data_IF_827204916835
#
_entry.id   IF_827204916835
#
_cell.length_a   1.000
_cell.length_b   1.000
_cell.length_c   1.000
_cell.angle_alpha   90.00
_cell.angle_beta   90.00
_cell.angle_gamma   90.00
#
_symmetry.space_group_name_H-M   'P 1'
#
loop_
_entity.id
_entity.type
_entity.pdbx_description
1 polymer ?
#
# COMPACT_ATOMS: atom_id res chain seq x y z
N UNK A 1 -27.08 -29.62 16.68
CA UNK A 1 -25.98 -28.75 16.96
C UNK A 1 -25.31 -27.97 15.87
N UNK A 2 -25.64 -26.45 16.13
CA UNK A 2 -25.64 -25.78 14.47
C UNK A 2 -24.74 -24.20 15.06
N UNK A 3 -23.50 -24.84 15.41
CA UNK A 3 -22.76 -23.84 15.67
C UNK A 3 -21.51 -24.14 15.11
N UNK A 4 -21.26 -24.07 13.87
CA UNK A 4 -19.51 -23.77 13.10
C UNK A 4 -19.61 -23.15 11.73
N UNK A 5 -20.57 -22.29 11.81
CA UNK A 5 -20.44 -21.41 10.67
C UNK A 5 -20.32 -19.92 10.24
N UNK A 6 -19.64 -19.75 11.85
CA UNK A 6 -20.10 -18.36 11.49
C UNK A 6 -18.87 -17.57 12.57
N UNK A 7 -17.24 -17.58 11.89
CA UNK A 7 -16.20 -17.06 11.76
C UNK A 7 -14.94 -17.00 11.39
N UNK A 8 -15.56 -17.13 9.96
CA UNK A 8 -14.68 -16.45 8.82
C UNK A 8 -14.91 -15.20 8.63
N UNK A 9 -15.51 -14.23 9.54
CA UNK A 9 -15.22 -13.12 9.78
C UNK A 9 -14.08 -12.61 9.02
N UNK A 10 -13.11 -12.67 7.65
CA UNK A 10 -12.07 -12.07 8.18
C UNK A 10 -12.40 -10.74 8.31
N UNK A 11 -11.41 -9.96 9.07
CA UNK A 11 -12.03 -8.53 9.40
C UNK A 11 -11.16 -8.23 7.72
N UNK A 12 -11.98 -7.57 6.97
CA UNK A 12 -11.55 -6.37 5.83
C UNK A 12 -10.94 -5.71 6.98
N UNK A 13 -9.49 -5.22 6.49
CA UNK A 13 -8.66 -4.90 7.01
C UNK A 13 -8.83 -3.51 6.60
N UNK A 14 -10.02 -2.76 7.41
CA UNK A 14 -10.46 -1.26 7.44
C UNK A 14 -9.24 -0.56 8.62
N UNK A 15 -8.06 -0.81 8.27
CA UNK A 15 -7.01 0.11 8.68
C UNK A 15 -6.40 1.34 7.83
N UNK A 16 -6.98 1.35 7.19
CA UNK A 16 -6.48 2.75 6.64
C UNK A 16 -7.96 3.88 7.03
N UNK A 17 -7.11 4.63 8.24
CA UNK A 17 -7.85 5.62 8.94
C UNK A 17 -8.67 6.60 7.80
N UNK A 18 -9.50 6.90 8.28
CA UNK A 18 -10.20 8.39 6.98
C UNK A 18 -9.37 9.40 6.58
N UNK A 19 -9.21 9.53 5.35
CA UNK A 19 -8.31 10.44 4.56
C UNK A 19 -8.91 11.89 5.14
N UNK A 20 -7.52 12.84 5.77
CA UNK A 20 -7.89 14.27 6.00
C UNK A 20 -7.53 14.52 5.48
N UNK A 21 -8.28 15.56 4.36
CA UNK A 21 -7.46 16.58 3.45
C UNK A 21 -6.73 17.63 3.61
N UNK A 22 -6.78 18.00 5.24
CA UNK A 22 -6.25 19.39 5.80
C UNK A 22 -4.58 18.87 6.24
N UNK A 23 -4.64 17.30 6.35
CA UNK A 23 -3.11 17.07 6.60
C UNK A 23 -1.99 16.76 4.94
N UNK A 24 -1.28 17.17 5.55
CA UNK A 24 0.05 16.41 4.21
C UNK A 24 0.06 15.14 3.93
N UNK A 25 0.39 14.43 2.99
CA UNK A 25 0.23 12.98 3.16
C UNK A 25 1.32 12.28 4.12
N UNK A 26 2.60 13.17 4.12
CA UNK A 26 3.45 12.38 4.58
C UNK A 26 2.92 12.30 5.89
N UNK A 27 1.72 13.14 6.22
CA UNK A 27 1.91 13.23 7.73
C UNK A 27 0.11 12.17 7.92
N UNK A 28 0.08 11.58 6.80
CA UNK A 28 -0.94 10.56 6.67
C UNK A 28 -0.84 9.11 6.35
N UNK A 29 0.26 8.88 4.83
CA UNK A 29 0.17 8.07 4.45
C UNK A 29 1.89 7.63 5.80
N UNK A 30 2.28 6.46 5.99
CA UNK A 30 3.33 5.94 6.58
C UNK A 30 4.42 5.67 5.74
N UNK A 31 5.37 6.82 5.95
CA UNK A 31 6.48 6.45 4.74
C UNK A 31 6.93 5.50 4.77
N UNK A 32 6.87 4.51 3.70
CA UNK A 32 7.85 3.44 3.74
C UNK A 32 8.99 3.27 3.88
N UNK A 33 9.94 3.11 4.71
CA UNK A 33 11.29 3.15 5.07
C UNK A 33 12.39 3.12 3.61
N UNK A 34 11.91 2.57 2.71
CA UNK A 34 11.99 2.37 1.23
C UNK A 34 12.70 3.79 0.66
N UNK A 35 12.05 4.81 1.17
CA UNK A 35 12.32 6.43 1.25
C UNK A 35 13.44 7.07 2.00
N UNK A 36 13.69 6.47 3.14
CA UNK A 36 15.01 6.68 3.85
C UNK A 36 16.13 6.57 3.36
N UNK A 37 16.12 4.82 2.87
CA UNK A 37 17.34 4.49 2.74
C UNK A 37 17.28 3.23 1.57
N UNK A 38 17.80 3.48 0.22
CA UNK A 38 17.20 2.55 -1.06
C UNK A 38 18.28 1.10 -0.67
N UNK A 39 17.82 0.27 -0.10
CA UNK A 39 18.02 -1.23 0.45
C UNK A 39 18.90 -1.79 -0.57
N UNK A 40 20.45 -2.28 -0.30
CA UNK A 40 21.29 -2.54 -0.87
C UNK A 40 21.28 -4.19 -1.76
N UNK A 41 20.80 -5.07 -0.53
CA UNK A 41 20.77 -6.14 -0.76
C UNK A 41 19.03 -6.91 -0.83
N UNK A 42 18.70 -7.75 -1.72
CA UNK A 42 17.28 -7.93 -2.08
C UNK A 42 16.38 -8.52 -0.99
N UNK A 43 17.04 -9.05 0.18
CA UNK A 43 16.74 -9.47 1.38
C UNK A 43 16.09 -8.36 2.29
N UNK A 44 17.07 -6.88 2.31
CA UNK A 44 16.35 -5.99 2.75
C UNK A 44 15.90 -5.36 2.22
N UNK A 45 15.57 -5.23 0.92
CA UNK A 45 14.41 -4.72 -0.08
C UNK A 45 13.28 -5.43 0.19
N UNK A 46 13.15 -6.78 0.30
CA UNK A 46 11.37 -8.15 0.44
C UNK A 46 11.48 -8.17 2.07
N UNK A 47 12.20 -6.97 3.33
CA UNK A 47 11.97 -7.03 4.26
C UNK A 47 11.22 -5.89 4.37
N UNK A 48 10.86 -4.98 3.60
CA UNK A 48 10.05 -3.87 3.16
C UNK A 48 8.68 -4.34 2.30
N UNK A 49 8.46 -5.49 1.89
CA UNK A 49 7.40 -5.87 1.11
C UNK A 49 6.20 -5.12 1.92
N UNK A 50 5.95 -5.98 2.97
CA UNK A 50 4.87 -5.85 4.17
C UNK A 50 4.55 -3.87 4.09
N UNK A 51 5.50 -3.16 3.69
CA UNK A 51 4.72 -1.97 4.13
C UNK A 51 4.57 -1.18 2.84
N UNK A 52 5.17 -1.86 1.59
CA UNK A 52 4.89 -0.41 0.49
C UNK A 52 3.33 -0.88 -0.05
N UNK A 53 2.89 -1.99 -0.05
CA UNK A 53 1.25 -1.98 -0.73
C UNK A 53 0.52 -0.64 0.02
N UNK A 54 0.37 -1.01 1.26
CA UNK A 54 -0.32 -0.13 2.21
C UNK A 54 0.48 1.43 2.22
N UNK A 55 1.55 1.61 1.79
CA UNK A 55 1.92 2.84 2.00
C UNK A 55 1.09 3.37 -0.15
N UNK A 56 1.68 2.67 -0.61
CA UNK A 56 1.03 3.35 -2.23
C UNK A 56 -0.91 3.41 -2.06
N UNK A 57 -1.53 2.25 -1.35
CA UNK A 57 -3.13 2.10 -1.13
C UNK A 57 -3.47 3.76 -0.37
N UNK A 58 -2.69 3.89 0.72
CA UNK A 58 -2.75 5.47 1.10
C UNK A 58 -2.73 6.30 0.28
N UNK A 59 -2.08 6.32 -0.61
CA UNK A 59 -1.12 7.87 -1.46
C UNK A 59 -2.56 7.71 -2.72
N UNK A 60 -2.58 6.72 -2.90
CA UNK A 60 -4.32 6.35 -4.32
C UNK A 60 -5.52 7.12 -3.19
N UNK A 61 -5.69 6.31 -2.10
CA UNK A 61 -6.99 7.17 -1.54
C UNK A 61 -6.68 8.64 -1.35
N UNK A 62 -5.45 9.21 -0.83
CA UNK A 62 -5.51 10.62 -0.84
C UNK A 62 -5.62 11.74 -2.15
N UNK A 63 -5.22 10.95 -2.95
CA UNK A 63 -4.92 11.66 -4.72
C UNK A 63 -6.15 11.54 -4.74
N UNK A 64 -6.90 10.51 -4.68
CA UNK A 64 -8.69 10.49 -5.17
C UNK A 64 -9.41 11.27 -4.42
N UNK A 65 -9.23 11.12 -3.22
CA UNK A 65 -9.91 11.96 -1.96
C UNK A 65 -10.29 13.26 -2.01
N UNK A 66 -8.51 13.58 -2.13
CA UNK A 66 -7.77 15.13 -1.98
C UNK A 66 -8.59 15.81 -3.06
N UNK A 67 -9.01 16.79 -3.68
CA UNK A 67 -9.54 17.42 -5.23
C UNK A 67 -8.51 18.94 -4.87
N UNK A 68 -8.01 19.38 -4.23
CA UNK A 68 -7.42 20.39 -4.12
C UNK A 68 -6.22 20.58 -3.96
N UNK A 69 -5.57 19.51 -3.23
CA UNK A 69 -4.24 19.01 -3.55
C UNK A 69 -3.46 18.83 -4.83
N UNK A 70 -2.17 19.18 -5.07
CA UNK A 70 -1.26 18.53 -6.50
C UNK A 70 -1.42 16.95 -6.18
N UNK A 71 -2.25 16.32 -6.99
CA UNK A 71 -2.31 14.74 -7.03
C UNK A 71 -1.18 14.33 -7.85
N UNK A 72 -0.63 13.08 -7.27
CA UNK A 72 1.05 12.73 -8.09
C UNK A 72 -0.02 12.27 -9.49
N UNK A 73 -0.68 11.38 -8.94
CA UNK A 73 -1.36 10.70 -10.10
C UNK A 73 -2.73 11.11 -10.51
N UNK A 74 -3.14 11.45 -11.50
CA UNK A 74 -4.71 12.00 -12.05
C UNK A 74 -5.56 10.51 -12.21
N UNK A 75 -4.65 9.72 -12.56
CA UNK A 75 -5.76 8.38 -12.97
C UNK A 75 -4.95 7.35 -12.06
N UNK A 76 -6.53 6.58 -11.71
CA UNK A 76 -5.80 5.53 -10.39
C UNK A 76 -5.38 4.19 -11.33
N UNK A 77 -5.77 4.08 -12.37
CA UNK A 77 -5.14 2.44 -13.04
C UNK A 77 -3.61 2.94 -12.89
N UNK A 78 -2.98 4.10 -12.60
CA UNK A 78 -1.03 4.23 -12.33
C UNK A 78 -1.02 3.73 -10.70
N UNK A 79 -1.73 3.96 -10.03
CA UNK A 79 -1.74 3.15 -8.96
C UNK A 79 -1.85 1.25 -8.79
N UNK A 80 -2.81 1.28 -9.47
CA UNK A 80 -2.74 -0.08 -10.07
C UNK A 80 -1.82 -0.42 -10.53
N UNK A 81 -1.02 -0.25 -11.67
CA UNK A 81 0.00 -0.66 -12.05
C UNK A 81 1.09 -0.59 -11.58
N UNK A 82 1.65 0.36 -10.54
CA UNK A 82 2.41 0.30 -9.32
C UNK A 82 2.27 -0.53 -7.94
N UNK A 83 0.90 -1.07 -7.81
CA UNK A 83 0.71 -2.25 -6.95
C UNK A 83 1.10 -3.47 -7.13
N UNK A 84 0.73 -3.34 -8.57
CA UNK A 84 0.74 -4.69 -9.36
C UNK A 84 2.49 -5.25 -9.50
N UNK A 85 3.47 -4.25 -10.03
CA UNK A 85 4.63 -4.42 -9.77
C UNK A 85 5.12 -4.74 -8.36
N UNK A 86 5.29 -3.96 -7.56
CA UNK A 86 5.29 -4.12 -6.33
C UNK A 86 4.62 -5.64 -5.54
N UNK A 87 4.05 -5.69 -6.18
CA UNK A 87 3.74 -7.41 -5.75
C UNK A 87 3.91 -8.35 -6.41
N UNK A 88 4.49 -8.05 -7.46
CA UNK A 88 5.22 -9.08 -8.26
C UNK A 88 7.13 -9.03 -7.51
N UNK A 89 6.89 -7.69 -7.29
CA UNK A 89 8.59 -7.37 -6.87
C UNK A 89 8.96 -8.41 -4.75
N UNK A 90 7.83 -8.21 -4.73
CA UNK A 90 7.82 -8.88 -3.44
C UNK A 90 7.09 -10.14 -3.21
N UNK A 91 6.68 -11.02 -4.45
CA UNK A 91 6.17 -12.42 -4.46
C UNK A 91 7.97 -13.20 -4.49
N UNK A 92 8.14 -14.16 -3.82
CA UNK A 92 9.06 -14.99 -3.85
C UNK A 92 8.74 -15.97 -5.17
N UNK A 93 9.47 -16.40 -5.97
CA UNK A 93 9.41 -17.17 -7.39
C UNK A 93 8.69 -16.70 -7.96
N UNK A 94 8.44 -15.09 -8.46
CA UNK A 94 7.60 -14.50 -9.52
C UNK A 94 9.12 -13.84 -10.61
N UNK A 95 8.58 -13.62 -11.63
CA UNK A 95 9.50 -13.03 -12.82
C UNK A 95 10.51 -12.05 -12.11
N UNK A 96 10.35 -11.24 -11.44
CA UNK A 96 10.83 -10.04 -10.74
C UNK A 96 11.27 -10.31 -9.48
N UNK A 97 11.28 -11.71 -9.09
CA UNK A 97 11.88 -12.17 -7.58
C UNK A 97 11.69 -13.41 -7.46
N UNK A 98 13.56 -13.92 -7.97
CA UNK A 98 13.46 -15.44 -8.28
C UNK A 98 14.60 -16.20 -7.41
#
# INVERSE_FOLDING_TARGET
MLIILLSLFVFAKDVVGEIDCDKDFFEQCERAKLYDEIPREVEEFNALCPELSPYIECLRDYDMKCEEKEKRFRQPEVYADILDMFNELCTEGSILNE
#
